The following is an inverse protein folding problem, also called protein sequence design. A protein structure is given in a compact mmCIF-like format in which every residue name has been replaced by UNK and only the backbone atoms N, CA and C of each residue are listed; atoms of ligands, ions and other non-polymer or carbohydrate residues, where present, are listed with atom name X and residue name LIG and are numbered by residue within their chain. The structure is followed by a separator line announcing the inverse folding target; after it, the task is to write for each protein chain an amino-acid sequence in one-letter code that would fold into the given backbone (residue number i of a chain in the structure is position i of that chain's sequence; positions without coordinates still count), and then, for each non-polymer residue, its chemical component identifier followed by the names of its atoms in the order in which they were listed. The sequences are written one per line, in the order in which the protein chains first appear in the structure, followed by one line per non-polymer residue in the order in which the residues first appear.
data_IF_219474373102
#
_entry.id   IF_219474373102
#
_cell.length_a   1.000
_cell.length_b   1.000
_cell.length_c   1.000
_cell.angle_alpha   90.00
_cell.angle_beta   90.00
_cell.angle_gamma   90.00
#
_symmetry.space_group_name_H-M   'P 1'
#
loop_
_entity.id
_entity.type
_entity.pdbx_description
1 polymer ?
#
# COMPACT_ATOMS: atom_id res chain seq x y z
N UNK A 1 -16.57 3.59 -8.19
CA UNK A 1 -15.71 4.06 -7.54
C UNK A 1 -14.14 3.76 -7.36
N UNK A 2 -14.37 3.61 -8.86
CA UNK A 2 -12.46 2.81 -8.78
C UNK A 2 -11.98 3.76 -10.85
N UNK A 3 -11.14 4.59 -9.84
CA UNK A 3 -10.51 5.62 -10.64
C UNK A 3 -9.83 6.98 -10.50
N UNK A 4 -10.43 7.20 -9.38
CA UNK A 4 -9.89 8.93 -8.38
C UNK A 4 -8.43 8.06 -7.60
N UNK A 5 -7.42 8.81 -7.61
CA UNK A 5 -6.54 8.62 -6.70
C UNK A 5 -6.98 9.44 -5.77
N UNK A 6 -7.11 8.81 -4.51
CA UNK A 6 -7.29 9.55 -3.22
C UNK A 6 -6.26 10.19 -2.40
N UNK A 7 -6.13 11.80 -2.84
CA UNK A 7 -5.27 12.95 -2.30
C UNK A 7 -4.99 12.64 -0.86
N UNK A 8 -3.43 11.94 -0.40
CA UNK A 8 -2.95 12.13 0.93
C UNK A 8 -4.05 11.19 1.54
N UNK A 9 -4.54 9.61 1.52
CA UNK A 9 -5.30 8.94 2.45
C UNK A 9 -4.52 9.00 3.93
N UNK A 10 -5.49 9.08 4.83
CA UNK A 10 -5.25 8.72 6.07
C UNK A 10 -4.43 7.17 6.05
N UNK A 11 -3.44 6.61 6.07
CA UNK A 11 -3.26 5.13 5.41
C UNK A 11 -3.65 4.40 7.30
N UNK A 12 -3.48 5.06 8.17
CA UNK A 12 -3.07 4.47 9.34
C UNK A 12 -4.85 4.72 9.98
N UNK A 13 -5.51 5.07 9.53
CA UNK A 13 -6.93 5.30 9.76
C UNK A 13 -7.80 4.13 8.76
N UNK A 14 -6.77 3.66 8.07
CA UNK A 14 -7.31 2.46 6.87
C UNK A 14 -8.25 3.20 5.52
N UNK A 15 -8.50 2.94 4.40
CA UNK A 15 -9.35 3.21 3.25
C UNK A 15 -10.49 2.11 3.17
N UNK A 16 -11.61 2.86 3.28
CA UNK A 16 -12.69 2.16 3.15
C UNK A 16 -13.03 2.35 1.50
N UNK A 17 -12.84 0.81 0.90
CA UNK A 17 -12.60 0.29 -0.56
C UNK A 17 -14.08 0.01 -1.23
N UNK A 18 -15.27 0.29 0.02
CA UNK A 18 -16.48 0.15 -0.95
C UNK A 18 -17.22 -1.28 -0.76
N UNK A 19 -17.63 -1.48 -1.95
CA UNK A 19 -18.65 -2.76 -1.74
C UNK A 19 -17.40 -3.84 -3.11
N UNK A 20 -17.46 -4.58 -2.76
CA UNK A 20 -16.99 -6.11 -3.74
C UNK A 20 -17.83 -6.86 -3.62
N UNK A 21 -18.82 -7.02 -5.13
CA UNK A 21 -19.48 -8.00 -5.13
C UNK A 21 -18.67 -9.62 -5.12
N UNK A 22 -19.26 -10.68 -5.64
CA UNK A 22 -18.38 -11.74 -5.48
C UNK A 22 -17.73 -11.95 -6.75
N UNK A 23 -17.06 -12.68 -6.86
CA UNK A 23 -15.92 -12.78 -7.70
C UNK A 23 -15.73 -11.45 -8.38
N UNK A 24 -15.57 -10.47 -8.15
CA UNK A 24 -14.69 -9.38 -8.38
C UNK A 24 -13.53 -9.07 -7.41
N UNK A 25 -12.66 -8.34 -8.72
CA UNK A 25 -11.45 -7.84 -7.96
C UNK A 25 -11.22 -6.60 -7.92
N UNK A 26 -10.83 -5.97 -6.38
CA UNK A 26 -10.20 -4.41 -6.66
C UNK A 26 -8.48 -4.69 -6.85
N UNK A 27 -8.16 -3.63 -7.43
CA UNK A 27 -6.93 -3.15 -7.86
C UNK A 27 -6.05 -2.30 -7.26
N UNK A 28 -5.06 -2.28 -6.15
CA UNK A 28 -5.02 -1.14 -5.38
C UNK A 28 -3.50 -1.18 -5.63
N UNK A 29 -3.55 0.28 -6.10
CA UNK A 29 -2.20 0.82 -6.78
C UNK A 29 -2.11 1.98 -5.28
N UNK A 30 -0.56 2.13 -5.40
CA UNK A 30 -0.39 3.60 -4.58
C UNK A 30 1.15 3.61 -4.75
N UNK A 31 1.71 4.65 -4.12
CA UNK A 31 3.04 5.56 -4.57
C UNK A 31 3.28 5.78 -3.50
N UNK A 32 5.36 5.52 -3.32
CA UNK A 32 5.48 5.57 -1.98
C UNK A 32 6.48 7.10 -2.43
N UNK A 33 7.05 7.99 -1.89
CA UNK A 33 7.84 8.84 -2.05
C UNK A 33 8.61 8.86 -1.11
N UNK A 34 10.48 8.73 -1.21
CA UNK A 34 11.40 8.19 -0.47
C UNK A 34 12.14 9.58 -0.30
N UNK A 35 12.44 10.35 0.36
CA UNK A 35 12.79 11.01 1.23
C UNK A 35 13.81 10.99 1.52
N UNK A 36 14.46 10.16 2.25
CA UNK A 36 15.70 10.12 2.76
C UNK A 36 16.12 8.49 2.38
N UNK A 37 17.64 8.22 2.83
CA UNK A 37 17.90 6.73 2.68
C UNK A 37 19.25 6.51 3.05
N UNK A 38 19.66 5.53 4.51
CA UNK A 38 20.87 5.54 4.44
C UNK A 38 21.75 4.43 4.19
N UNK A 39 21.20 4.07 2.82
CA UNK A 39 22.16 3.06 1.87
C UNK A 39 21.80 3.93 0.49
N UNK A 40 22.60 3.38 -0.54
CA UNK A 40 22.66 3.54 -1.58
C UNK A 40 21.18 2.58 -2.23
N UNK A 41 20.71 1.94 -1.78
CA UNK A 41 19.58 0.94 -2.13
C UNK A 41 18.85 0.87 -1.20
N UNK A 42 16.97 0.79 -1.81
CA UNK A 42 16.21 0.35 -1.15
C UNK A 42 15.70 -0.95 -1.56
N UNK A 43 15.15 -1.87 -0.90
CA UNK A 43 14.52 -3.07 -1.25
C UNK A 43 12.88 -3.07 -0.51
N UNK A 44 12.08 -2.58 -1.31
CA UNK A 44 10.78 -2.11 -0.65
C UNK A 44 9.45 -3.49 -1.34
N UNK A 45 8.49 -3.41 -0.22
CA UNK A 45 7.68 -4.48 -0.49
C UNK A 45 6.32 -3.75 0.85
N UNK A 46 5.26 -3.80 0.49
CA UNK A 46 4.40 -3.27 0.96
C UNK A 46 3.30 -4.69 1.59
N UNK A 47 2.90 -4.44 2.79
CA UNK A 47 1.58 -5.32 3.02
C UNK A 47 0.84 -5.07 3.76
N UNK A 48 -0.29 -5.42 2.60
CA UNK A 48 -1.68 -4.64 2.78
C UNK A 48 -2.58 -5.45 3.76
N UNK A 49 -3.33 -4.93 4.82
CA UNK A 49 -4.17 -6.11 6.12
C UNK A 49 -5.44 -4.97 5.22
N UNK A 50 -6.34 -5.82 5.22
CA UNK A 50 -8.30 -5.37 4.55
C UNK A 50 -9.01 -6.47 5.88
N UNK A 51 -9.89 -6.40 5.49
CA UNK A 51 -11.34 -6.95 5.92
C UNK A 51 -12.30 -6.71 5.26
N UNK A 52 -12.96 -8.04 5.36
CA UNK A 52 -14.25 -8.13 4.50
C UNK A 52 -15.89 -8.04 5.91
N UNK A 53 -16.58 -7.23 5.29
CA UNK A 53 -17.65 -7.38 6.17
C UNK A 53 -18.80 -8.23 4.78
N UNK A 54 -19.23 -9.33 5.83
CA UNK A 54 -20.43 -10.05 4.91
C UNK A 54 -21.63 -9.15 4.92
N UNK A 55 -22.41 -9.46 4.47
CA UNK A 55 -23.87 -9.50 4.48
C UNK A 55 -24.42 -9.93 5.64
N UNK A 56 -23.69 -11.11 6.23
CA UNK A 56 -24.47 -11.69 7.62
C UNK A 56 -23.68 -10.77 8.56
N UNK A 57 -22.76 -10.53 8.48
CA UNK A 57 -22.36 -9.23 9.29
C UNK A 57 -21.06 -10.31 10.11
N UNK A 58 -20.43 -11.63 9.42
CA UNK A 58 -19.16 -11.99 9.57
C UNK A 58 -17.97 -10.80 9.09
N UNK A 59 -16.77 -11.11 9.76
CA UNK A 59 -15.76 -10.06 9.51
C UNK A 59 -15.00 -11.20 9.09
N UNK A 60 -14.05 -10.77 8.31
CA UNK A 60 -12.68 -11.94 7.45
C UNK A 60 -11.92 -10.81 7.31
N UNK A 61 -10.57 -11.13 7.85
CA UNK A 61 -9.41 -10.49 7.93
C UNK A 61 -8.45 -11.12 7.13
N UNK A 62 -7.73 -10.85 6.35
CA UNK A 62 -6.80 -11.15 4.96
C UNK A 62 -5.65 -10.16 5.60
N UNK A 63 -4.74 -10.65 4.63
CA UNK A 63 -3.37 -9.69 4.09
C UNK A 63 -2.86 -9.92 2.83
N UNK A 64 -2.33 -9.40 1.75
CA UNK A 64 -1.43 -9.28 0.69
C UNK A 64 -0.33 -8.62 0.60
N UNK A 65 0.55 -8.89 -0.11
CA UNK A 65 2.45 -8.51 0.00
C UNK A 65 1.96 -7.92 -1.92
N UNK A 66 2.38 -6.62 -1.88
CA UNK A 66 2.59 -6.14 -2.80
C UNK A 66 3.88 -6.98 -3.96
N UNK A 67 4.50 -6.72 -5.15
CA UNK A 67 5.48 -6.97 -5.54
C UNK A 67 6.87 -5.96 -4.66
N UNK A 68 7.81 -6.76 -4.66
CA UNK A 68 9.25 -5.91 -4.57
C UNK A 68 9.37 -5.03 -5.73
N UNK A 69 10.31 -3.51 -5.06
CA UNK A 69 10.78 -3.04 -5.56
C UNK A 69 11.91 -2.73 -5.02
N UNK A 70 13.16 -2.97 -5.93
CA UNK A 70 14.50 -2.28 -5.90
C UNK A 70 14.87 -1.29 -6.51
N UNK A 71 15.34 -0.12 -5.61
CA UNK A 71 15.53 1.33 -6.13
C UNK A 71 16.86 1.72 -5.79
N UNK A 72 17.76 2.04 -6.30
CA UNK A 72 18.92 2.40 -6.50
C UNK A 72 18.93 3.97 -6.57
N UNK A 73 19.19 4.86 -5.17
CA UNK A 73 19.63 5.98 -5.02
C UNK A 73 21.08 6.94 -5.74
N UNK A 74 20.43 7.63 -6.71
CA UNK A 74 21.60 7.90 -7.42
C UNK A 74 21.91 9.26 -6.92
N UNK A 75 21.75 9.61 -5.76
CA UNK A 75 22.33 11.13 -5.08
C UNK A 75 22.67 10.46 -3.90
N UNK A 76 23.13 9.33 -3.17
CA UNK A 76 23.50 9.01 -1.82
C UNK A 76 25.13 8.97 -1.58
N UNK A 77 25.25 10.25 -1.13
CA UNK A 77 26.30 10.87 -0.79
C UNK A 77 26.96 10.11 0.98
N UNK A 78 26.84 9.44 1.25
CA UNK A 78 27.09 8.71 2.58
C UNK A 78 27.25 9.54 3.46
N UNK A 79 26.53 10.45 3.79
CA UNK A 79 26.56 11.36 4.79
C UNK A 79 25.40 11.11 6.14
N UNK A 80 26.46 10.16 6.95
CA UNK A 80 25.65 10.57 8.56
C UNK A 80 26.02 11.85 9.40
N UNK A 81 24.77 12.37 9.50
CA UNK A 81 25.05 13.76 10.52
C UNK A 81 25.12 12.62 12.21
#
# INVERSE_FOLDING_TARGET
MNSVPLPYPKLLQGIPFGRLDPDHKAVIVFSLDIESALRAYLIAQVILHYQFRYPNGRVEKQSASSNTIFVEMADFDGSVE
#
